data_IF_943832921436
#
_entry.id   IF_943832921436
#
_cell.length_a   1.000
_cell.length_b   1.000
_cell.length_c   1.000
_cell.angle_alpha   90.00
_cell.angle_beta   90.00
_cell.angle_gamma   90.00
#
_symmetry.space_group_name_H-M   'P 1'
#
loop_
_entity.id
_entity.type
_entity.pdbx_description
1 polymer ?
#
# COMPACT_ATOMS: atom_id res chain seq x y z
N UNK A 1 12.17 7.05 -10.29
CA UNK A 1 11.85 6.22 -9.47
C UNK A 1 10.86 6.04 -8.78
N UNK A 2 10.08 4.46 -9.07
CA UNK A 2 8.98 4.22 -8.94
C UNK A 2 8.93 3.46 -7.37
N UNK A 3 8.10 3.61 -6.25
CA UNK A 3 7.88 3.46 -4.98
C UNK A 3 6.76 2.55 -4.91
N UNK A 4 6.28 0.96 -4.53
CA UNK A 4 5.55 0.38 -3.83
C UNK A 4 4.59 1.39 -2.60
N UNK A 5 3.48 1.21 -2.40
CA UNK A 5 2.71 1.67 -1.87
C UNK A 5 2.75 0.78 -0.07
N UNK A 6 3.27 -0.86 -0.36
CA UNK A 6 3.51 -1.20 0.77
C UNK A 6 4.90 -1.18 1.19
N UNK A 7 5.34 -1.58 2.25
CA UNK A 7 6.89 -1.74 3.22
C UNK A 7 6.82 -1.67 4.46
N UNK A 8 7.81 -2.00 4.44
CA UNK A 8 8.67 -1.83 6.17
C UNK A 8 9.49 -1.62 6.81
N UNK A 9 9.72 -1.12 7.55
CA UNK A 9 10.79 -0.41 8.13
C UNK A 9 11.41 -0.39 9.66
N UNK A 10 12.30 -0.67 10.14
CA UNK A 10 12.68 -0.96 11.72
C UNK A 10 13.72 -0.16 11.66
N UNK A 11 13.78 0.41 13.03
CA UNK A 11 14.95 1.21 13.84
C UNK A 11 15.05 1.36 14.89
N UNK A 12 16.48 0.35 15.49
CA UNK A 12 16.73 0.65 17.28
C UNK A 12 17.13 1.41 17.28
N UNK A 13 17.27 2.18 18.70
CA UNK A 13 18.48 3.89 18.69
C UNK A 13 18.68 3.00 20.37
N UNK A 14 20.05 2.79 20.66
CA UNK A 14 20.48 3.45 22.38
C UNK A 14 21.07 4.09 22.56
N UNK A 15 20.52 5.01 23.38
CA UNK A 15 21.40 6.25 24.29
C UNK A 15 21.04 6.32 25.64
N UNK A 16 22.35 5.56 26.26
CA UNK A 16 22.86 5.39 27.26
C UNK A 16 21.90 4.20 28.33
N UNK A 17 21.07 4.38 29.05
CA UNK A 17 20.25 3.24 29.62
C UNK A 17 18.74 3.21 28.64
N UNK A 18 18.25 4.35 27.75
CA UNK A 18 17.37 4.16 27.13
C UNK A 18 17.02 3.87 25.89
N UNK A 19 16.53 2.59 25.37
CA UNK A 19 16.35 2.39 24.52
C UNK A 19 14.72 2.29 23.31
N UNK A 20 15.10 2.84 22.33
CA UNK A 20 13.56 2.98 21.19
C UNK A 20 13.62 2.71 19.94
N UNK A 21 12.19 1.20 20.05
CA UNK A 21 12.26 0.96 18.73
C UNK A 21 11.42 1.73 17.97
N UNK A 22 11.39 1.54 16.95
CA UNK A 22 10.53 2.12 15.94
C UNK A 22 10.40 0.74 14.64
N UNK A 23 8.67 0.31 14.44
CA UNK A 23 8.39 -0.05 12.80
C UNK A 23 7.17 0.65 12.81
N UNK A 24 7.75 0.65 11.84
CA UNK A 24 6.54 1.16 10.62
C UNK A 24 6.23 0.02 9.78
N UNK A 25 4.77 0.11 9.23
CA UNK A 25 4.42 -1.01 8.15
C UNK A 25 3.30 0.10 7.55
N UNK A 26 3.54 0.08 5.77
CA UNK A 26 2.56 0.87 4.78
C UNK A 26 1.98 -0.18 4.36
N UNK A 27 0.60 0.07 3.70
CA UNK A 27 -0.61 -0.46 3.43
C UNK A 27 -0.87 0.89 2.15
N UNK A 28 -1.24 0.15 1.24
CA UNK A 28 -1.84 0.47 0.15
C UNK A 28 -3.04 1.66 0.48
N UNK A 29 -3.53 2.65 0.57
CA UNK A 29 -4.51 3.35 0.26
C UNK A 29 -4.70 4.60 0.04
N UNK A 30 -5.81 5.41 -0.27
CA UNK A 30 -5.93 6.63 -0.80
C UNK A 30 -5.40 7.76 -0.59
N UNK A 31 -5.56 7.99 0.86
CA UNK A 31 -4.46 8.87 1.31
C UNK A 31 -3.89 8.72 2.21
N UNK A 32 -3.08 9.78 3.06
CA UNK A 32 -2.31 9.68 4.04
C UNK A 32 -3.32 9.24 5.42
N UNK A 33 -3.08 8.16 5.91
CA UNK A 33 -3.34 7.44 7.53
C UNK A 33 -2.37 7.35 7.90
N UNK A 34 -2.15 7.56 8.93
CA UNK A 34 -1.18 7.29 10.04
C UNK A 34 -1.40 7.14 11.61
N UNK A 35 -1.17 5.89 12.00
CA UNK A 35 -1.97 5.16 13.66
C UNK A 35 -0.49 5.19 13.99
N UNK A 36 -0.82 5.97 14.86
CA UNK A 36 0.79 5.70 15.96
C UNK A 36 0.54 5.08 16.78
N UNK A 37 0.92 3.68 17.38
CA UNK A 37 0.68 3.22 19.01
C UNK A 37 2.23 3.20 19.67
N UNK A 38 2.08 3.87 20.95
CA UNK A 38 2.94 4.30 21.28
C UNK A 38 2.71 4.09 23.21
N UNK A 39 3.86 3.68 23.79
CA UNK A 39 3.48 3.89 25.02
C UNK A 39 3.15 5.56 25.96
N UNK A 40 2.02 6.04 26.77
CA UNK A 40 1.77 6.99 27.12
C UNK A 40 2.28 7.78 27.92
N UNK A 41 3.74 7.65 28.08
CA UNK A 41 4.84 8.82 28.25
C UNK A 41 5.20 9.44 27.45
N UNK A 42 4.85 8.76 26.05
CA UNK A 42 5.67 9.52 24.77
C UNK A 42 4.65 10.42 23.97
N UNK A 43 3.24 10.11 24.59
CA UNK A 43 1.92 10.75 23.83
C UNK A 43 1.84 12.34 23.36
N UNK A 44 2.57 12.96 24.42
CA UNK A 44 2.69 14.64 23.92
C UNK A 44 3.88 14.93 22.47
N UNK A 45 4.59 13.55 21.81
CA UNK A 45 4.88 13.64 20.53
C UNK A 45 4.41 13.50 19.74
N UNK A 46 2.77 13.02 20.08
CA UNK A 46 2.34 12.42 18.72
C UNK A 46 2.01 13.84 18.18
N UNK A 47 1.69 14.87 17.44
CA UNK A 47 1.85 15.71 16.30
C UNK A 47 3.42 16.07 15.91
N UNK A 48 4.97 15.99 16.74
CA UNK A 48 5.59 16.18 16.31
C UNK A 48 6.66 15.06 15.38
N UNK A 49 5.77 13.87 15.59
CA UNK A 49 6.01 12.28 14.87
C UNK A 49 5.33 12.68 13.94
N UNK A 50 3.89 13.23 13.82
CA UNK A 50 3.47 12.75 12.21
C UNK A 50 3.96 14.06 11.51
N UNK A 51 4.25 15.38 11.40
CA UNK A 51 4.37 16.23 11.43
C UNK A 51 6.30 15.67 10.91
N UNK A 52 7.10 14.90 11.48
CA UNK A 52 8.68 14.03 10.88
C UNK A 52 7.88 13.52 10.06
N UNK A 53 7.31 12.52 10.26
CA UNK A 53 6.26 11.38 9.08
C UNK A 53 5.98 11.93 7.43
N UNK A 54 5.49 13.39 7.36
CA UNK A 54 4.64 13.71 6.67
C UNK A 54 6.15 14.28 5.39
N UNK A 55 7.21 14.15 5.71
CA UNK A 55 8.69 14.47 5.45
C UNK A 55 8.99 13.15 4.47
N UNK A 56 8.56 11.76 4.74
CA UNK A 56 8.75 11.00 3.99
C UNK A 56 7.58 9.67 3.31
N UNK A 57 6.40 10.48 4.10
CA UNK A 57 4.89 9.33 3.11
C UNK A 57 4.23 10.61 2.95
N UNK A 58 4.05 10.51 1.50
CA UNK A 58 3.12 11.83 0.85
C UNK A 58 1.44 10.51 0.56
N UNK A 59 1.39 9.64 0.65
CA UNK A 59 0.26 8.77 0.89
C UNK A 59 0.13 7.33 1.26
N UNK A 60 -0.74 6.75 1.45
CA UNK A 60 -1.15 5.40 2.08
C UNK A 60 -1.20 4.77 3.57
N UNK A 61 -1.75 4.33 4.07
CA UNK A 61 -1.83 3.83 5.44
C UNK A 61 -0.43 3.00 6.13
N UNK A 62 -0.12 4.07 6.98
CA UNK A 62 1.20 3.34 7.83
C UNK A 62 0.87 3.21 9.33
N UNK A 63 1.10 2.31 9.84
CA UNK A 63 0.78 2.01 11.19
C UNK A 63 2.29 1.87 11.91
N UNK A 64 2.87 2.45 12.80
CA UNK A 64 3.81 2.89 13.17
C UNK A 64 3.72 2.07 15.26
N UNK A 65 4.42 1.11 15.18
CA UNK A 65 4.63 1.24 16.58
C UNK A 65 6.10 1.60 17.17
N UNK A 66 5.86 2.27 18.72
CA UNK A 66 6.95 3.13 18.99
C UNK A 66 7.24 1.99 20.47
N UNK A 67 7.97 1.38 20.66
CA UNK A 67 8.06 0.77 21.79
C UNK A 67 9.42 1.47 22.66
N UNK A 68 9.38 1.67 24.21
CA UNK A 68 10.00 2.41 24.63
C UNK A 68 10.55 1.80 25.95
N UNK A 69 12.04 1.48 26.21
CA UNK A 69 12.26 0.89 27.35
C UNK A 69 13.78 1.44 27.78
N UNK A 70 13.46 1.60 29.48
CA UNK A 70 14.38 2.48 30.27
C UNK A 70 14.97 1.03 31.53
N UNK A 71 16.30 1.13 31.36
CA UNK A 71 17.20 0.60 31.93
C UNK A 71 18.25 1.76 33.16
N UNK A 72 17.51 2.96 33.54
CA UNK A 72 18.49 3.51 33.96
C UNK A 72 17.21 2.95 35.60
N UNK A 73 18.44 2.77 36.78
CA UNK A 73 18.07 2.63 37.85
C UNK A 73 16.93 3.78 38.28
N UNK A 74 15.36 3.52 37.64
CA UNK A 74 14.51 4.28 38.43
C UNK A 74 15.13 4.65 39.70
N UNK A 75 15.42 5.76 40.19
CA UNK A 75 15.26 6.35 41.38
C UNK A 75 14.03 6.78 41.94
N UNK A 76 13.18 5.67 41.89
CA UNK A 76 11.83 6.63 42.19
C UNK A 76 11.97 7.30 43.92
N UNK A 77 11.95 8.76 43.82
CA UNK A 77 12.75 9.43 45.19
C UNK A 77 11.49 9.31 45.76
N UNK A 78 11.36 8.62 47.19
CA UNK A 78 10.70 8.85 48.00
C UNK A 78 10.63 9.90 48.48
N UNK A 79 9.07 10.66 48.64
CA UNK A 79 9.01 12.17 49.33
C UNK A 79 7.83 12.55 50.36
N UNK A 80 9.01 12.66 51.16
CA UNK A 80 8.29 12.69 52.49
C UNK A 80 7.45 14.30 52.89
N UNK A 81 6.20 14.50 53.06
CA UNK A 81 5.77 15.42 53.20
C UNK A 81 5.18 16.31 54.85
N UNK A 82 5.94 16.51 55.22
CA UNK A 82 6.39 16.84 57.23
C UNK A 82 4.90 17.78 57.26
N UNK A 83 4.55 18.55 56.47
CA UNK A 83 3.79 19.18 56.63
C UNK A 83 2.06 18.55 56.82
N UNK A 84 1.72 17.68 55.78
CA UNK A 84 0.58 16.94 55.96
C UNK A 84 1.12 15.69 57.11
N UNK A 85 2.05 15.35 57.18
CA UNK A 85 2.22 14.54 58.92
C UNK A 85 1.68 15.31 60.35
N UNK A 86 2.17 16.57 59.84
CA UNK A 86 2.06 16.79 61.18
C UNK A 86 0.49 17.54 61.32
N UNK A 87 -0.36 17.60 60.32
CA UNK A 87 -1.52 18.20 60.30
C UNK A 87 -2.19 16.85 60.66
N UNK A 88 -2.18 15.45 60.16
CA UNK A 88 -2.58 14.00 60.32
C UNK A 88 -2.30 14.16 62.25
N UNK A 89 -0.79 14.25 62.63
CA UNK A 89 -0.53 14.73 63.75
C UNK A 89 -1.44 15.35 65.00
N UNK A 90 -1.87 16.22 64.43
CA UNK A 90 -2.83 17.08 65.12
C UNK A 90 -4.02 17.02 65.41
N UNK A 91 -4.79 16.32 64.37
CA UNK A 91 -6.14 15.99 64.30
C UNK A 91 -6.34 14.87 64.87
N UNK A 92 -5.07 13.89 65.28
CA UNK A 92 -4.81 12.81 66.31
C UNK A 92 -5.31 12.54 67.39
N UNK A 93 -4.69 14.03 67.99
CA UNK A 93 -4.35 14.16 68.90
C UNK A 93 -5.81 15.03 69.44
N UNK A 94 -6.08 15.84 68.83
CA UNK A 94 -7.60 16.69 68.99
C UNK A 94 -8.81 15.96 68.69
N UNK A 95 -8.82 14.22 68.05
CA UNK A 95 -9.55 12.93 68.03
C UNK A 95 -9.77 12.58 69.60
N UNK A 96 -8.28 12.05 70.01
CA UNK A 96 -8.05 11.33 71.31
C UNK A 96 -8.45 12.44 72.46
N UNK A 97 -8.69 13.59 72.74
CA UNK A 97 -9.21 14.16 73.34
C UNK A 97 -10.64 14.23 73.68
N UNK A 98 -11.08 14.56 72.20
CA UNK A 98 -12.61 15.26 72.21
C UNK A 98 -13.54 13.75 72.72
N UNK A 99 -13.09 12.61 72.25
CA UNK A 99 -13.70 11.27 72.31
C UNK A 99 -13.11 10.02 73.21
N UNK A 100 -11.99 10.50 74.32
CA UNK A 100 -11.56 9.49 74.88
C UNK A 100 -11.09 8.51 74.42
N UNK A 101 -10.28 8.63 73.10
CA UNK A 101 -9.65 7.41 72.37
C UNK A 101 -8.03 7.20 73.37
N UNK A 102 -7.45 5.83 72.79
CA UNK A 102 -6.06 6.06 73.10
C UNK A 102 -5.69 6.42 71.83
N UNK A 103 -4.30 6.83 71.77
CA UNK A 103 -2.94 7.37 70.85
C UNK A 103 -2.33 5.99 70.76
N UNK A 104 -2.75 5.18 69.73
CA UNK A 104 -1.90 4.22 68.85
C UNK A 104 -1.78 4.79 68.11
N UNK A 105 -1.04 5.75 67.87
CA UNK A 105 -0.38 6.25 66.55
C UNK A 105 1.41 5.76 66.77
N UNK A 106 1.86 4.76 65.36
CA UNK A 106 3.05 4.63 65.63
C UNK A 106 3.67 5.08 64.06
N UNK A 107 4.65 5.38 64.00
CA UNK A 107 5.35 5.90 62.66
C UNK A 107 5.11 4.83 61.36
N UNK A 108 4.67 3.69 61.40
CA UNK A 108 4.36 2.67 60.59
C UNK A 108 2.91 2.94 60.28
N UNK A 109 2.11 3.59 61.00
CA UNK A 109 0.63 3.70 60.66
C UNK A 109 0.60 5.23 60.24
N UNK A 110 1.31 6.07 60.44
CA UNK A 110 1.39 7.58 59.81
C UNK A 110 2.45 7.25 58.83
N UNK A 111 2.79 6.49 58.39
CA UNK A 111 3.49 6.25 57.19
C UNK A 111 2.74 5.68 56.08
N UNK A 112 1.64 5.18 56.41
CA UNK A 112 0.45 4.40 55.55
C UNK A 112 -0.92 5.66 54.94
N UNK A 113 -0.73 6.95 55.93
CA UNK A 113 -1.82 7.69 55.47
C UNK A 113 -1.47 8.44 54.37
N UNK A 114 -2.60 8.55 53.22
CA UNK A 114 -2.35 8.84 52.00
C UNK A 114 -1.57 10.51 52.00
N UNK A 115 -0.68 10.48 50.99
CA UNK A 115 -0.22 11.54 50.54
C UNK A 115 1.28 11.97 51.64
N UNK A 116 1.61 11.36 52.75
CA UNK A 116 2.59 11.32 53.72
C UNK A 116 3.65 10.97 53.00
N UNK A 117 3.53 9.78 52.01
CA UNK A 117 5.01 9.41 51.16
C UNK A 117 4.72 9.26 50.06
N UNK A 118 4.47 10.20 49.25
CA UNK A 118 4.60 10.35 47.44
C UNK A 118 5.88 9.74 46.68
N UNK A 119 5.80 8.59 46.09
CA UNK A 119 6.62 8.47 45.30
C UNK A 119 6.47 9.33 43.75
N UNK A 120 8.08 10.07 43.77
CA UNK A 120 8.01 10.87 42.46
C UNK A 120 8.73 10.42 41.66
N UNK A 121 8.60 9.89 40.52
CA UNK A 121 9.22 9.97 39.33
C UNK A 121 10.22 11.41 38.88
N UNK A 122 11.48 10.89 38.62
CA UNK A 122 12.05 12.37 38.33
C UNK A 122 11.69 12.80 37.19
N UNK A 123 11.29 13.90 36.79
CA UNK A 123 11.32 14.36 35.73
C UNK A 123 11.80 14.42 34.60
N UNK A 124 11.79 13.25 33.75
CA UNK A 124 12.64 13.24 32.64
C UNK A 124 12.89 14.21 31.68
N UNK A 125 13.98 14.46 30.99
CA UNK A 125 14.21 15.66 29.74
C UNK A 125 13.52 15.18 28.75
N UNK A 126 12.34 16.11 28.25
CA UNK A 126 11.41 15.91 27.49
C UNK A 126 12.61 16.14 25.72
N UNK A 127 13.70 17.13 25.81
CA UNK A 127 14.13 17.64 24.64
C UNK A 127 15.35 16.16 24.66
N UNK A 128 15.81 15.48 25.69
CA UNK A 128 16.24 14.20 25.41
C UNK A 128 15.98 13.03 24.90
N UNK A 129 14.82 13.12 25.75
CA UNK A 129 13.80 12.02 25.15
C UNK A 129 13.32 11.88 23.36
N UNK A 130 13.25 13.43 23.11
CA UNK A 130 13.27 13.54 21.39
C UNK A 130 13.92 13.46 20.62
N UNK A 131 15.22 13.59 21.15
CA UNK A 131 16.47 13.55 20.20
C UNK A 131 16.47 12.10 19.90
N UNK A 132 16.78 11.12 21.24
CA UNK A 132 16.42 9.95 21.12
C UNK A 132 15.35 8.85 19.53
N UNK A 133 14.06 9.37 20.39
CA UNK A 133 12.75 9.19 19.49
C UNK A 133 13.24 9.67 18.07
N UNK A 134 13.32 10.84 17.86
CA UNK A 134 13.50 11.31 16.49
C UNK A 134 14.63 10.42 15.73
N UNK A 135 15.95 10.22 16.04
CA UNK A 135 16.95 9.54 15.37
C UNK A 135 16.03 8.05 15.15
N UNK A 136 15.18 7.21 15.86
CA UNK A 136 15.05 5.84 15.75
C UNK A 136 13.69 6.39 14.65
N UNK A 137 12.30 7.30 14.98
CA UNK A 137 12.21 7.82 13.39
C UNK A 137 12.50 7.75 12.25
N UNK A 138 13.48 8.60 11.99
CA UNK A 138 13.95 8.79 10.67
C UNK A 138 14.51 7.76 10.38
N UNK A 139 15.44 6.79 11.17
CA UNK A 139 16.27 5.65 10.59
C UNK A 139 14.90 4.67 10.49
N UNK A 140 13.97 4.26 11.14
CA UNK A 140 12.74 3.40 10.36
C UNK A 140 12.38 4.19 9.41
N UNK A 141 12.03 5.14 8.78
CA UNK A 141 11.66 6.04 7.64
C UNK A 141 12.19 5.82 6.31
N UNK A 142 13.60 6.33 7.10
CA UNK A 142 14.33 5.98 6.15
C UNK A 142 14.95 4.43 5.13
N UNK A 143 14.66 3.14 6.50
CA UNK A 143 14.50 2.10 5.72
C UNK A 143 12.94 1.51 5.17
N UNK A 144 11.71 2.09 5.47
CA UNK A 144 10.74 1.78 5.21
C UNK A 144 10.45 2.51 3.33
N UNK A 145 11.47 3.68 3.39
CA UNK A 145 11.42 4.05 1.88
C UNK A 145 12.23 3.55 1.20
N UNK A 146 13.52 3.35 1.95
CA UNK A 146 14.17 2.21 0.96
C UNK A 146 13.68 0.79 0.72
N UNK A 147 13.00 -0.38 1.29
CA UNK A 147 11.72 -1.01 1.51
C UNK A 147 10.83 -1.26 0.24
N UNK A 148 10.26 0.01 0.29
CA UNK A 148 8.67 0.64 -0.83
C UNK A 148 10.11 1.06 -1.97
N UNK A 149 11.38 1.24 -2.49
CA UNK A 149 11.92 1.66 -3.72
C UNK A 149 12.10 0.32 -4.21
N UNK A 150 12.71 -0.84 -3.26
CA UNK A 150 13.20 -2.05 -3.93
C UNK A 150 12.44 -2.56 -4.32
N UNK A 151 11.03 -2.56 -3.28
CA UNK A 151 9.89 -3.19 -4.09
C UNK A 151 8.67 -2.91 -5.00
N UNK A 152 9.08 -1.42 -5.17
CA UNK A 152 8.69 -0.41 -6.70
C UNK A 152 9.49 -1.42 -8.01
N UNK A 153 10.82 -0.97 -7.48
CA UNK A 153 12.14 -1.97 -8.38
C UNK A 153 11.38 -3.00 -8.99
N UNK A 154 10.92 -3.69 -8.56
CA UNK A 154 10.42 -5.30 -8.32
C UNK A 154 9.18 -5.05 -9.25
N UNK A 155 8.48 -4.50 -8.70
CA UNK A 155 6.89 -4.31 -9.90
C UNK A 155 7.45 -3.77 -11.02
N UNK A 156 8.17 -3.06 -10.99
CA UNK A 156 8.18 -2.32 -12.58
C UNK A 156 8.80 -3.80 -13.16
N UNK A 157 9.69 -4.21 -13.11
CA UNK A 157 10.39 -5.13 -13.74
C UNK A 157 9.00 -6.59 -13.96
N UNK A 158 8.68 -6.90 -13.58
CA UNK A 158 7.58 -7.78 -13.13
C UNK A 158 6.37 -7.46 -14.36
N UNK A 159 6.14 -6.06 -14.03
CA UNK A 159 4.73 -5.45 -15.39
C UNK A 159 5.53 -5.19 -16.80
N UNK A 160 6.94 -4.62 -17.05
CA UNK A 160 7.32 -4.99 -18.18
C UNK A 160 7.39 -6.16 -18.68
N UNK A 161 7.64 -7.41 -17.79
CA UNK A 161 7.49 -8.81 -18.43
C UNK A 161 6.39 -9.21 -19.03
N UNK A 162 5.28 -8.71 -18.10
CA UNK A 162 3.55 -9.11 -18.16
C UNK A 162 3.10 -8.38 -19.45
N UNK A 163 3.96 -7.00 -19.96
CA UNK A 163 3.62 -6.10 -20.39
C UNK A 163 4.12 -6.82 -22.18
N UNK A 164 5.21 -6.80 -21.89
CA UNK A 164 6.09 -7.84 -22.82
C UNK A 164 5.47 -9.33 -23.70
N UNK A 165 4.46 -10.00 -22.91
CA UNK A 165 3.79 -10.69 -22.96
C UNK A 165 2.42 -10.61 -23.42
N UNK A 166 2.09 -9.71 -23.46
CA UNK A 166 0.55 -9.22 -23.80
C UNK A 166 0.99 -8.53 -25.18
N UNK A 167 2.88 -8.32 -25.61
CA UNK A 167 2.36 -7.56 -26.52
C UNK A 167 2.73 -8.85 -27.89
N UNK A 168 2.89 -10.32 -27.47
CA UNK A 168 3.23 -11.26 -28.13
C UNK A 168 1.67 -11.80 -28.23
N UNK A 169 0.98 -11.31 -27.44
CA UNK A 169 -1.15 -12.26 -27.86
C UNK A 169 -1.50 -11.55 -28.86
N UNK A 170 -0.83 -9.91 -28.48
CA UNK A 170 -1.47 -9.24 -29.91
C UNK A 170 -1.01 -9.21 -31.35
N UNK A 171 0.68 -9.76 -30.97
CA UNK A 171 1.08 -9.70 -32.29
C UNK A 171 0.54 -11.10 -32.79
N UNK A 172 -0.07 -12.16 -32.37
CA UNK A 172 -0.97 -13.40 -32.82
C UNK A 172 -1.70 -12.97 -33.12
N UNK A 173 -2.86 -12.29 -32.51
CA UNK A 173 -4.08 -11.76 -33.11
C UNK A 173 -3.72 -10.90 -34.07
N UNK A 174 -2.99 -10.15 -34.35
CA UNK A 174 -2.77 -9.49 -35.71
C UNK A 174 -2.13 -10.58 -36.75
N UNK A 175 -1.40 -11.44 -36.71
CA UNK A 175 -1.18 -12.73 -37.92
C UNK A 175 -2.31 -13.40 -38.11
N UNK A 176 -2.85 -13.52 -36.74
CA UNK A 176 -4.18 -14.59 -37.20
C UNK A 176 -5.57 -14.16 -37.99
N UNK A 177 -5.45 -12.88 -37.29
CA UNK A 177 -7.00 -12.21 -38.31
C UNK A 177 -6.90 -12.12 -39.80
N UNK A 178 -6.09 -11.71 -40.55
CA UNK A 178 -6.12 -11.81 -41.98
C UNK A 178 -6.50 -13.77 -42.51
N UNK A 179 -6.16 -14.61 -41.22
CA UNK A 179 -6.12 -15.91 -42.03
C UNK A 179 -7.66 -16.07 -42.42
N UNK A 180 -8.23 -15.90 -41.04
CA UNK A 180 -9.80 -16.16 -40.62
C UNK A 180 -10.59 -15.36 -42.36
N UNK A 181 -10.19 -14.21 -42.52
CA UNK A 181 -11.09 -13.84 -43.64
C UNK A 181 -10.71 -14.80 -45.01
N UNK A 182 -9.77 -15.36 -45.32
CA UNK A 182 -9.19 -16.25 -46.45
C UNK A 182 -9.85 -17.55 -45.91
N UNK A 183 -9.79 -18.14 -44.70
CA UNK A 183 -10.45 -19.22 -44.38
C UNK A 183 -12.23 -19.36 -44.33
N UNK A 184 -12.71 -17.83 -44.26
CA UNK A 184 -14.53 -17.99 -44.67
C UNK A 184 -14.74 -18.19 -45.94
N UNK A 185 -13.69 -17.34 -46.93
CA UNK A 185 -14.03 -17.51 -48.49
C UNK A 185 -14.13 -18.52 -48.81
N UNK A 186 -12.99 -19.38 -48.46
CA UNK A 186 -12.45 -20.59 -49.02
C UNK A 186 -13.91 -21.75 -48.58
N UNK A 187 -14.40 -21.50 -47.04
CA UNK A 187 -15.43 -22.30 -46.38
C UNK A 187 -17.04 -22.21 -47.41
N UNK A 188 -16.81 -20.48 -47.81
CA UNK A 188 -18.16 -20.09 -48.09
C UNK A 188 -18.37 -20.77 -49.72
N UNK A 189 -16.74 -20.43 -50.75
CA UNK A 189 -17.08 -21.43 -52.04
C UNK A 189 -17.02 -22.81 -51.82
N UNK A 190 -16.78 -23.21 -51.14
CA UNK A 190 -17.11 -24.74 -51.12
C UNK A 190 -18.26 -24.79 -50.52
N UNK A 191 -19.51 -24.25 -50.12
CA UNK A 191 -20.64 -24.91 -49.64
C UNK A 191 -21.35 -24.50 -50.78
N UNK A 192 -20.97 -22.78 -51.51
CA UNK A 192 -22.20 -22.54 -52.67
C UNK A 192 -21.69 -24.00 -53.78
N UNK A 193 -20.67 -24.47 -54.09
CA UNK A 193 -20.24 -25.31 -54.69
C UNK A 193 -21.01 -27.07 -54.52
N UNK A 194 -21.32 -26.97 -53.49
CA UNK A 194 -21.76 -28.31 -52.51
C UNK A 194 -23.56 -28.15 -52.99
N UNK A 195 -23.71 -26.94 -52.43
CA UNK A 195 -25.05 -26.57 -52.61
C UNK A 195 -25.76 -26.32 -53.90
N UNK A 196 -25.32 -25.89 -54.91
CA UNK A 196 -25.38 -25.36 -56.61
C UNK A 196 -25.10 -26.53 -57.25
N UNK A 197 -23.34 -27.53 -57.48
CA UNK A 197 -23.33 -28.44 -58.24
C UNK A 197 -22.33 -27.96 -59.19
N UNK A 198 -22.59 -27.49 -60.60
CA UNK A 198 -22.22 -27.51 -61.84
C UNK A 198 -22.23 -26.03 -61.73
N UNK A 199 -23.16 -25.58 -61.07
CA UNK A 199 -23.53 -24.32 -61.77
C UNK A 199 -22.32 -22.99 -61.50
N UNK A 200 -22.11 -21.96 -62.26
CA UNK A 200 -20.86 -20.99 -61.98
C UNK A 200 -21.56 -20.00 -60.84
N UNK A 201 -20.54 -20.05 -60.03
CA UNK A 201 -20.56 -19.01 -58.69
C UNK A 201 -20.42 -17.59 -59.21
N UNK A 202 -21.38 -16.85 -58.69
CA UNK A 202 -21.12 -15.27 -58.94
C UNK A 202 -20.20 -14.70 -58.09
N UNK A 203 -18.59 -14.47 -58.80
CA UNK A 203 -17.79 -13.88 -57.83
C UNK A 203 -17.87 -12.23 -57.58
N UNK A 204 -18.91 -11.88 -57.91
CA UNK A 204 -19.12 -10.47 -56.74
C UNK A 204 -19.83 -10.25 -55.92
N UNK A 205 -20.70 -11.86 -56.23
CA UNK A 205 -21.62 -11.80 -54.78
C UNK A 205 -20.71 -12.39 -53.71
N UNK A 206 -19.72 -13.17 -54.08
CA UNK A 206 -18.83 -14.16 -53.45
C UNK A 206 -18.45 -12.64 -52.50
N UNK A 207 -17.50 -11.98 -53.46
CA UNK A 207 -16.15 -11.07 -53.17
C UNK A 207 -17.66 -10.17 -52.27
N UNK A 208 -18.71 -9.63 -52.65
CA UNK A 208 -19.39 -8.97 -51.36
C UNK A 208 -20.00 -8.99 -49.58
N UNK A 209 -19.81 -10.57 -50.04
CA UNK A 209 -20.21 -11.66 -48.47
C UNK A 209 -18.77 -11.19 -47.95
N UNK A 210 -17.51 -11.72 -48.69
CA UNK A 210 -16.17 -11.47 -48.22
C UNK A 210 -15.81 -10.37 -47.36
N UNK A 211 -16.13 -9.49 -48.09
CA UNK A 211 -16.14 -8.08 -47.95
C UNK A 211 -17.28 -7.67 -46.19
N UNK A 212 -18.32 -7.87 -46.41
CA UNK A 212 -19.10 -7.56 -45.02
C UNK A 212 -18.28 -8.24 -43.67
N UNK A 213 -18.43 -9.37 -43.92
CA UNK A 213 -17.77 -10.56 -43.15
C UNK A 213 -16.28 -9.57 -42.26
N UNK A 214 -15.35 -9.68 -43.30
CA UNK A 214 -14.16 -8.49 -43.19
C UNK A 214 -14.23 -7.35 -42.42
N UNK A 215 -15.14 -6.45 -42.83
CA UNK A 215 -15.50 -5.32 -41.88
C UNK A 215 -15.64 -5.70 -40.26
N UNK A 216 -16.75 -6.72 -40.57
CA UNK A 216 -17.42 -7.38 -38.98
C UNK A 216 -16.16 -7.48 -38.20
N UNK A 217 -15.17 -8.54 -38.94
CA UNK A 217 -14.23 -8.88 -37.78
C UNK A 217 -13.13 -8.24 -37.57
N UNK A 218 -13.25 -6.97 -38.77
CA UNK A 218 -11.61 -6.23 -38.65
C UNK A 218 -11.77 -5.66 -37.22
N UNK A 219 -10.41 -5.80 -36.41
CA UNK A 219 -9.66 -5.75 -35.25
C UNK A 219 -8.43 -4.93 -35.14
N UNK A 220 -8.01 -4.39 -36.57
CA UNK A 220 -7.02 -3.88 -36.86
C UNK A 220 -6.87 -1.95 -35.78
N UNK A 221 -7.80 -1.71 -35.69
CA UNK A 221 -7.72 -0.57 -34.77
C UNK A 221 -7.45 -0.97 -33.50
N UNK A 222 -7.87 -1.91 -33.08
CA UNK A 222 -8.08 -1.92 -31.49
C UNK A 222 -6.01 -2.73 -31.33
N UNK A 223 -5.59 -3.61 -32.36
CA UNK A 223 -4.44 -4.24 -32.25
C UNK A 223 -3.65 -2.79 -32.40
N UNK A 224 -3.79 -1.63 -32.98
CA UNK A 224 -2.97 -0.51 -33.10
C UNK A 224 -2.98 0.21 -31.81
N UNK A 225 -3.85 0.21 -31.12
CA UNK A 225 -4.01 0.84 -29.93
C UNK A 225 -3.85 0.30 -28.85
N UNK A 226 -4.07 -1.44 -28.69
CA UNK A 226 -3.37 -1.76 -27.17
C UNK A 226 -2.03 -1.93 -28.13
N UNK A 227 -1.26 -2.23 -28.74
CA UNK A 227 0.26 -1.79 -29.09
C UNK A 227 0.98 -0.65 -28.50
N UNK A 228 0.06 0.56 -29.12
CA UNK A 228 -0.10 1.88 -28.02
C UNK A 228 0.08 2.51 -27.08
N UNK A 229 -1.16 1.32 -26.29
CA UNK A 229 -0.97 1.64 -25.22
C UNK A 229 -0.28 0.99 -24.03
N UNK A 230 0.05 -0.36 -24.33
CA UNK A 230 0.99 -1.12 -23.98
C UNK A 230 2.38 -0.48 -24.02
N UNK A 231 2.99 -0.14 -25.04
CA UNK A 231 4.67 1.03 -25.48
C UNK A 231 4.25 2.37 -24.24
N UNK A 232 3.29 2.56 -24.42
CA UNK A 232 3.01 4.01 -23.42
C UNK A 232 3.46 3.59 -21.65
N UNK A 233 2.57 2.53 -21.47
CA UNK A 233 2.20 1.67 -20.24
C UNK A 233 4.31 1.46 -19.71
N UNK A 234 4.83 1.20 -20.69
CA UNK A 234 6.10 0.54 -20.50
C UNK A 234 6.75 1.95 -20.41
N UNK A 235 6.55 3.18 -21.23
CA UNK A 235 7.85 4.05 -21.42
C UNK A 235 7.07 4.85 -19.90
N UNK A 236 6.03 5.21 -19.54
CA UNK A 236 5.08 5.83 -18.50
C UNK A 236 6.34 4.78 -17.07
N UNK A 237 6.56 3.50 -17.32
CA UNK A 237 7.01 2.85 -16.08
C UNK A 237 8.36 2.85 -15.51
N UNK A 238 9.18 3.32 -16.76
CA UNK A 238 10.34 3.73 -16.64
C UNK A 238 10.95 5.43 -16.22
N UNK A 239 9.85 6.51 -16.71
CA UNK A 239 9.74 7.63 -16.38
C UNK A 239 9.67 7.82 -14.43
N UNK A 240 8.89 6.79 -14.16
CA UNK A 240 8.84 6.94 -13.11
C UNK A 240 7.91 8.29 -12.75
N UNK A 241 7.42 8.39 -11.07
CA UNK A 241 7.16 9.43 -10.16
C UNK A 241 5.38 9.02 -9.93
N UNK A 242 4.95 9.85 -9.87
CA UNK A 242 3.85 9.79 -9.52
C UNK A 242 2.68 9.40 -10.72
N UNK A 243 2.92 8.10 -10.41
CA UNK A 243 2.21 7.45 -12.56
C UNK A 243 1.10 6.98 -12.02
N UNK A 244 0.48 6.13 -10.70
CA UNK A 244 -0.56 5.19 -10.56
C UNK A 244 -1.69 5.94 -11.29
N UNK A 245 -2.08 6.88 -11.42
CA UNK A 245 -3.63 7.06 -11.66
C UNK A 245 -3.31 7.25 -12.95
N UNK A 246 -2.47 7.19 -14.03
CA UNK A 246 -1.92 7.35 -15.45
C UNK A 246 -2.12 6.04 -16.02
N UNK A 247 -1.59 5.27 -15.21
CA UNK A 247 -0.86 3.83 -15.50
C UNK A 247 -2.67 3.30 -15.35
N UNK A 248 -3.40 3.49 -14.25
CA UNK A 248 -4.82 2.47 -14.26
C UNK A 248 -5.50 3.15 -15.19
N UNK A 249 -5.23 4.42 -15.81
CA UNK A 249 -6.58 4.74 -17.39
C UNK A 249 -6.10 4.21 -18.24
N UNK A 250 -4.51 3.98 -18.42
CA UNK A 250 -3.77 3.36 -19.59
C UNK A 250 -4.39 2.43 -19.65
N UNK A 251 -4.69 1.32 -18.50
CA UNK A 251 -4.79 -0.58 -18.47
C UNK A 251 -6.15 -0.51 -18.67
N UNK A 252 -7.32 0.67 -18.19
CA UNK A 252 -8.46 1.06 -18.42
C UNK A 252 -8.81 0.60 -20.31
N UNK A 253 -8.28 1.82 -20.51
CA UNK A 253 -8.33 1.60 -22.11
C UNK A 253 -7.75 0.48 -22.94
N UNK A 254 -6.36 -0.55 -22.20
CA UNK A 254 -6.01 -1.62 -23.09
C UNK A 254 -7.54 -2.45 -22.72
N UNK A 255 -7.83 -2.56 -21.57
CA UNK A 255 -8.76 -3.20 -21.33
C UNK A 255 -10.19 -3.41 -22.23
N UNK A 256 -10.96 -1.85 -22.54
CA UNK A 256 -11.70 -1.52 -23.50
C UNK A 256 -11.19 -2.48 -25.04
N UNK A 257 -9.98 -2.37 -25.14
CA UNK A 257 -9.93 -2.41 -26.96
C UNK A 257 -9.54 -3.88 -27.33
N UNK A 258 -8.66 -4.76 -25.89
CA UNK A 258 -9.53 -6.24 -25.41
C UNK A 258 -11.05 -6.66 -25.43
N UNK A 259 -11.80 -5.94 -24.75
CA UNK A 259 -12.78 -6.29 -24.65
C UNK A 259 -13.56 -6.04 -26.23
N UNK A 260 -13.75 -5.27 -27.49
CA UNK A 260 -13.99 -4.57 -28.72
C UNK A 260 -13.30 -5.86 -29.28
N UNK A 261 -12.18 -6.00 -28.98
CA UNK A 261 -11.41 -7.57 -29.90
C UNK A 261 -11.93 -8.95 -29.77
N UNK A 262 -12.39 -8.65 -28.52
CA UNK A 262 -13.21 -10.31 -27.76
C UNK A 262 -14.64 -10.08 -28.69
N UNK A 263 -15.34 -9.47 -28.83
CA UNK A 263 -16.58 -8.91 -29.37
C UNK A 263 -16.64 -9.20 -30.81
N UNK A 264 -15.83 -8.45 -31.49
CA UNK A 264 -15.41 -8.74 -32.80
C UNK A 264 -15.28 -10.27 -33.43
N UNK A 265 -14.22 -11.02 -32.38
CA UNK A 265 -13.94 -12.29 -32.57
C UNK A 265 -14.95 -13.31 -33.10
N UNK A 266 -14.38 -14.02 -34.54
CA UNK A 266 -15.58 -14.88 -35.22
C UNK A 266 -14.71 -16.45 -35.09
N UNK A 267 -13.42 -16.47 -34.58
CA UNK A 267 -12.38 -17.22 -34.29
C UNK A 267 -12.11 -17.57 -33.00
N UNK A 268 -11.72 -19.12 -32.52
CA UNK A 268 -12.07 -19.52 -31.59
C UNK A 268 -10.46 -19.48 -30.55
N UNK A 269 -9.01 -19.38 -31.36
CA UNK A 269 -7.89 -19.40 -30.94
C UNK A 269 -8.20 -17.55 -30.81
N UNK A 270 -8.72 -16.67 -31.80
CA UNK A 270 -8.59 -15.23 -31.24
C UNK A 270 -8.63 -14.96 -29.88
N UNK A 271 -10.64 -15.49 -29.72
CA UNK A 271 -11.48 -15.53 -28.90
C UNK A 271 -10.53 -15.57 -27.58
N UNK A 272 -9.98 -17.03 -27.36
CA UNK A 272 -9.17 -17.76 -26.26
C UNK A 272 -8.22 -16.46 -26.50
N UNK A 273 -7.15 -16.49 -26.48
CA UNK A 273 -5.97 -15.05 -26.21
C UNK A 273 -6.58 -14.22 -26.10
N UNK A 274 -7.51 -13.48 -26.84
CA UNK A 274 -8.56 -12.54 -26.13
C UNK A 274 -8.84 -12.56 -24.47
N UNK A 275 -9.02 -13.24 -24.47
CA UNK A 275 -10.19 -13.35 -23.15
C UNK A 275 -8.42 -13.68 -22.05
N UNK A 276 -7.31 -14.56 -22.28
CA UNK A 276 -5.79 -14.65 -21.88
C UNK A 276 -5.33 -13.01 -21.54
N UNK A 277 -5.06 -12.27 -23.13
CA UNK A 277 -4.98 -10.97 -22.30
C UNK A 277 -5.73 -9.98 -21.64
N UNK A 278 -7.02 -10.29 -21.66
CA UNK A 278 -7.87 -9.44 -20.49
C UNK A 278 -7.66 -9.94 -19.11
N UNK A 279 -7.33 -11.37 -19.40
CA UNK A 279 -7.05 -11.94 -17.86
C UNK A 279 -5.67 -10.87 -17.23
N UNK A 280 -4.79 -10.81 -18.22
CA UNK A 280 -3.09 -10.41 -17.93
C UNK A 280 -3.34 -9.23 -17.97
N UNK A 281 -4.64 -7.94 -18.49
CA UNK A 281 -4.48 -6.50 -18.10
C UNK A 281 -5.19 -6.65 -17.25
N UNK A 282 -6.02 -7.58 -16.20
CA UNK A 282 -6.49 -6.93 -15.01
C UNK A 282 -5.32 -7.34 -13.82
N UNK A 283 -4.43 -8.11 -14.13
CA UNK A 283 -3.40 -8.43 -13.24
C UNK A 283 -2.37 -7.33 -13.08
N UNK A 284 -2.26 -6.98 -14.03
CA UNK A 284 -1.27 -5.53 -15.08
C UNK A 284 -1.97 -4.31 -13.73
N UNK A 285 -3.26 -4.13 -13.91
CA UNK A 285 -3.95 -3.21 -13.28
C UNK A 285 -3.82 -3.30 -11.64
N UNK A 286 -4.42 -4.34 -10.96
CA UNK A 286 -4.40 -5.20 -9.90
C UNK A 286 -2.82 -4.16 -8.98
N UNK A 287 -1.93 -4.68 -9.89
CA UNK A 287 -0.59 -4.75 -9.60
C UNK A 287 -0.03 -3.01 -9.59
N UNK A 288 -0.34 -2.27 -10.77
CA UNK A 288 -0.69 -0.88 -10.69
C UNK A 288 -0.97 0.17 -9.31
N UNK A 289 -2.16 -0.43 -9.00
CA UNK A 289 -2.51 0.29 -8.09
C UNK A 289 -1.67 0.17 -6.61
N UNK A 290 -0.81 -0.55 -6.58
CA UNK A 290 0.14 -0.78 -5.82
C UNK A 290 1.61 0.21 -5.56
N UNK A 291 1.39 0.68 -7.07
CA UNK A 291 2.02 1.90 -7.62
C UNK A 291 2.14 3.24 -7.19
N UNK A 292 3.10 4.29 -6.50
CA UNK A 292 2.93 5.37 -5.71
C UNK A 292 4.22 6.37 -6.81
#
# INVERSE_FOLDING_TARGET
MIKSMTGFGRCEVVEGARKFTVEMKGVNHRYLDTNIRMPKKLNFFDSAIRNLLKQYVVRGKVDIFITYEDTSENQVSLKYNETLAKEYLSYFKQMKETFGLENDIRVSTLSRYPEVFTMEEQTMDEEELWKGLQKAIKGAAESFVQTRIAEGENLRDDLIQKLDNMLGMVDFISERSPQIISEYREKLLNKIQDLLGAVQVDENRLLTEVTIFADKVCVDEEIVRLRSHIETTKKTLLEGGSIGRKLDFIAQEMNREANTTLSKSNDLEISNVAIELKTEIEKVREQIQNIE
#
